data_IF_156507126167
#
_entry.id   IF_156507126167
#
_cell.length_a   1.000
_cell.length_b   1.000
_cell.length_c   1.000
_cell.angle_alpha   90.00
_cell.angle_beta   90.00
_cell.angle_gamma   90.00
#
_symmetry.space_group_name_H-M   'P 1'
#
loop_
_entity.id
_entity.type
_entity.pdbx_description
1 polymer ?
#
# COMPACT_ATOMS: atom_id res chain seq x y z
N UNK A 1 18.38 -7.44 13.30
CA UNK A 1 16.60 -7.53 12.57
C UNK A 1 16.18 -5.79 11.67
N UNK A 2 16.52 -4.74 12.37
CA UNK A 2 16.03 -3.75 11.81
C UNK A 2 16.66 -2.94 10.51
N UNK A 3 18.63 -3.79 10.38
CA UNK A 3 19.06 -3.04 9.02
C UNK A 3 18.39 -3.99 8.21
N UNK A 4 17.71 -5.53 8.06
CA UNK A 4 17.28 -6.39 7.24
C UNK A 4 16.42 -6.37 7.18
N UNK A 5 15.68 -5.20 7.65
CA UNK A 5 14.42 -4.54 7.43
C UNK A 5 14.57 -3.45 6.14
N UNK A 6 15.25 -2.50 6.49
CA UNK A 6 15.65 -1.54 5.59
C UNK A 6 15.82 -1.73 4.47
N UNK A 7 17.01 -2.90 4.46
CA UNK A 7 17.86 -3.22 3.19
C UNK A 7 16.82 -4.11 2.11
N UNK A 8 15.51 -4.81 2.96
CA UNK A 8 14.76 -5.53 2.05
C UNK A 8 13.73 -4.21 1.78
N UNK A 9 13.37 -3.41 2.55
CA UNK A 9 12.19 -2.31 1.63
C UNK A 9 13.39 -1.02 0.93
N UNK A 10 14.59 -1.20 1.10
CA UNK A 10 15.32 -0.79 -0.04
C UNK A 10 15.09 -1.39 -1.55
N UNK A 11 15.34 -2.47 -1.36
CA UNK A 11 15.52 -3.66 -2.78
C UNK A 11 14.28 -3.85 -3.04
N UNK A 12 13.12 -3.59 -2.05
CA UNK A 12 11.47 -3.63 -2.76
C UNK A 12 11.37 -2.39 -3.63
N UNK A 13 11.81 -1.34 -2.79
CA UNK A 13 11.45 0.17 -3.44
C UNK A 13 12.07 0.48 -5.05
N UNK A 14 13.33 -0.39 -4.88
CA UNK A 14 14.23 -0.44 -6.15
C UNK A 14 13.92 -1.16 -7.07
N UNK A 15 13.48 -2.44 -6.33
CA UNK A 15 13.13 -3.38 -7.77
C UNK A 15 11.85 -2.87 -8.29
N UNK A 16 10.66 -2.20 -7.34
CA UNK A 16 9.63 -1.72 -7.81
C UNK A 16 9.83 -0.68 -9.07
N UNK A 17 10.65 0.25 -8.70
CA UNK A 17 10.89 1.48 -9.68
C UNK A 17 11.68 0.44 -10.97
N UNK A 18 12.17 0.29 -10.87
CA UNK A 18 12.90 -0.53 -11.94
C UNK A 18 12.21 -1.44 -13.26
N UNK A 19 11.65 -2.14 -12.52
CA UNK A 19 9.82 -3.23 -13.15
C UNK A 19 8.99 -1.75 -13.78
N UNK A 20 9.21 -0.69 -13.04
CA UNK A 20 8.15 0.04 -13.90
C UNK A 20 8.60 0.73 -15.10
N UNK A 21 10.45 1.35 -14.64
CA UNK A 21 11.00 2.07 -16.17
C UNK A 21 11.03 0.64 -16.87
N UNK A 22 11.01 -0.49 -16.76
CA UNK A 22 11.22 -1.73 -17.53
C UNK A 22 10.23 -1.80 -18.60
N UNK A 23 8.78 -2.04 -17.67
CA UNK A 23 7.38 -1.82 -18.45
C UNK A 23 7.47 -0.48 -19.29
N UNK A 24 7.77 0.09 -18.77
CA UNK A 24 7.66 1.51 -20.00
C UNK A 24 8.71 1.73 -20.98
N UNK A 25 9.85 1.50 -21.10
CA UNK A 25 10.77 1.11 -22.14
C UNK A 25 10.09 0.22 -22.96
N UNK A 26 9.70 -1.03 -22.80
CA UNK A 26 9.18 -2.07 -23.44
C UNK A 26 8.01 -1.61 -24.36
N UNK A 27 6.85 -0.75 -23.49
CA UNK A 27 5.80 -0.08 -24.43
C UNK A 27 6.23 0.73 -25.43
N UNK A 28 7.20 1.42 -25.21
CA UNK A 28 7.71 2.98 -26.15
C UNK A 28 8.56 2.02 -27.02
N UNK A 29 9.44 0.85 -27.16
CA UNK A 29 9.81 0.16 -27.79
C UNK A 29 8.90 -0.68 -29.16
N UNK A 30 7.55 -0.86 -28.52
CA UNK A 30 6.70 -1.86 -29.44
C UNK A 30 6.46 -0.74 -30.77
N UNK A 31 6.25 -1.73 -31.60
CA UNK A 31 5.99 -0.51 -32.36
C UNK A 31 4.04 -0.60 -32.85
N UNK A 32 3.72 0.24 -31.68
CA UNK A 32 2.31 0.36 -31.77
C UNK A 32 1.86 1.67 -32.28
N UNK A 33 0.68 1.82 -33.17
CA UNK A 33 -0.08 3.07 -33.09
C UNK A 33 -0.49 4.00 -31.70
N UNK A 34 -0.19 5.31 -31.91
CA UNK A 34 0.22 6.13 -30.66
C UNK A 34 -1.11 5.96 -29.76
N UNK A 35 -2.60 5.73 -29.92
CA UNK A 35 -3.53 5.58 -29.62
C UNK A 35 -3.78 4.25 -29.10
N UNK A 36 -3.06 3.35 -29.42
CA UNK A 36 -3.19 1.70 -28.33
C UNK A 36 -2.22 2.28 -27.62
N UNK A 37 -0.83 2.62 -27.84
CA UNK A 37 0.04 2.96 -26.40
C UNK A 37 -0.80 3.60 -25.32
N UNK A 38 -1.40 4.67 -25.85
CA UNK A 38 -1.98 5.33 -24.57
C UNK A 38 -3.30 4.85 -23.98
N UNK A 39 -3.66 3.38 -24.56
CA UNK A 39 -4.36 2.97 -23.44
C UNK A 39 -3.77 1.93 -22.64
N UNK A 40 -2.34 1.46 -22.98
CA UNK A 40 -2.13 0.83 -22.42
C UNK A 40 -1.52 1.07 -21.13
N UNK A 41 -0.74 2.03 -21.57
CA UNK A 41 -0.68 3.66 -20.07
C UNK A 41 -1.28 3.64 -19.31
N UNK A 42 -2.12 4.18 -19.53
CA UNK A 42 -4.01 4.17 -18.69
C UNK A 42 -4.13 2.43 -18.18
N UNK A 43 -3.85 1.82 -19.10
CA UNK A 43 -4.43 0.29 -17.78
C UNK A 43 -3.17 0.33 -17.32
N UNK A 44 -1.43 0.21 -17.09
CA UNK A 44 -0.87 -0.19 -16.51
C UNK A 44 -0.45 0.83 -14.98
N UNK A 45 -1.25 2.36 -15.46
CA UNK A 45 -1.43 3.26 -14.21
C UNK A 45 -2.57 2.97 -13.52
N UNK A 46 -3.77 2.22 -14.13
CA UNK A 46 -4.73 1.93 -13.40
C UNK A 46 -4.36 1.22 -12.45
N UNK A 47 -3.62 -0.04 -13.10
CA UNK A 47 -2.99 -1.32 -11.52
C UNK A 47 -2.47 -0.37 -10.43
N UNK A 48 -1.34 -0.03 -9.95
CA UNK A 48 -0.88 0.75 -9.07
C UNK A 48 -1.85 1.51 -8.16
N UNK A 49 -2.89 2.42 -9.13
CA UNK A 49 -4.06 2.99 -8.31
C UNK A 49 -4.94 2.32 -7.81
N UNK A 50 -5.23 1.36 -8.52
CA UNK A 50 -6.47 0.58 -7.84
C UNK A 50 -5.71 -0.34 -6.59
N UNK A 51 -4.36 -0.78 -6.51
CA UNK A 51 -3.67 -1.55 -5.54
C UNK A 51 -3.75 -0.28 -4.46
N UNK A 52 -3.31 0.92 -4.49
CA UNK A 52 -3.80 1.98 -3.67
C UNK A 52 -4.49 1.79 -2.82
N UNK A 53 -5.61 2.36 -3.60
CA UNK A 53 -6.86 2.42 -3.04
C UNK A 53 -7.61 1.20 -2.22
N UNK A 54 -7.00 -0.02 -2.46
CA UNK A 54 -7.55 -1.10 -1.73
C UNK A 54 -6.80 -1.27 -0.64
N UNK A 55 -5.45 -1.00 -0.43
CA UNK A 55 -4.65 -0.71 0.31
C UNK A 55 -4.90 0.05 1.40
N UNK A 56 -5.30 1.58 0.83
CA UNK A 56 -5.53 2.11 1.62
C UNK A 56 -7.20 2.02 2.22
N UNK A 57 -7.83 1.14 1.76
CA UNK A 57 -9.36 0.87 2.22
C UNK A 57 -8.99 0.17 3.40
N UNK A 58 -8.30 -1.34 3.01
CA UNK A 58 -7.95 -1.62 4.60
C UNK A 58 -7.02 -1.26 5.40
N UNK A 59 -6.09 -0.41 5.13
CA UNK A 59 -4.93 0.23 6.14
C UNK A 59 -6.04 0.88 7.10
N UNK A 60 -7.19 1.76 6.69
CA UNK A 60 -8.47 2.71 7.57
C UNK A 60 -8.67 1.69 8.40
N UNK A 61 -9.44 0.57 8.51
CA UNK A 61 -9.83 -0.06 8.97
C UNK A 61 -9.10 -0.89 10.26
N UNK A 62 -7.85 -1.20 9.91
CA UNK A 62 -6.88 -1.53 10.91
C UNK A 62 -6.41 -0.24 12.36
N UNK A 63 -6.07 1.14 11.44
CA UNK A 63 -5.87 1.95 12.38
C UNK A 63 -7.16 2.48 13.38
N UNK A 64 -8.68 2.46 12.39
CA UNK A 64 -9.67 2.66 13.34
C UNK A 64 -9.92 2.19 14.52
N UNK A 65 -9.54 0.60 14.38
CA UNK A 65 -9.35 -0.38 15.33
C UNK A 65 -8.53 -0.25 16.48
N UNK A 66 -7.28 0.38 16.02
CA UNK A 66 -5.72 1.12 17.05
C UNK A 66 -6.25 1.97 18.13
N UNK A 67 -7.44 2.84 17.34
CA UNK A 67 -7.79 4.46 18.26
C UNK A 67 -8.96 3.61 18.94
N UNK A 68 -10.03 2.98 18.56
CA UNK A 68 -11.27 2.41 20.00
C UNK A 68 -10.55 1.50 20.78
N UNK A 69 -9.80 1.01 20.56
CA UNK A 69 -8.54 0.54 21.64
C UNK A 69 -8.23 1.31 22.53
N UNK A 70 -7.83 2.40 22.56
CA UNK A 70 -7.01 3.59 23.14
C UNK A 70 -7.70 3.20 24.82
N UNK A 71 -6.65 3.77 25.76
CA UNK A 71 -6.21 3.73 26.81
C UNK A 71 -7.60 3.74 27.99
N UNK A 72 -8.76 4.55 27.32
CA UNK A 72 -10.26 4.88 27.96
C UNK A 72 -10.67 3.61 28.00
N UNK A 73 -10.69 2.69 27.10
CA UNK A 73 -11.75 1.58 27.79
C UNK A 73 -11.29 0.53 28.25
N UNK A 74 -10.03 0.41 28.52
CA UNK A 74 -9.31 -0.48 29.98
C UNK A 74 -9.70 0.09 31.05
N UNK A 75 -9.61 1.15 31.13
CA UNK A 75 -9.92 2.07 33.00
C UNK A 75 -11.08 2.01 33.24
N UNK A 76 -12.28 1.89 32.29
CA UNK A 76 -13.78 1.84 32.46
C UNK A 76 -14.52 0.21 32.78
N UNK A 77 -13.33 -0.69 32.12
CA UNK A 77 -13.79 -1.89 32.63
C UNK A 77 -13.07 -2.52 33.96
N UNK A 78 -12.07 -1.85 34.50
CA UNK A 78 -11.78 -1.55 35.66
C UNK A 78 -12.17 -1.51 36.55
N UNK A 79 -13.11 -0.39 36.72
CA UNK A 79 -13.98 -0.24 37.67
C UNK A 79 -15.21 -0.97 38.26
N UNK A 80 -15.80 -2.06 37.43
CA UNK A 80 -16.78 -2.89 36.81
C UNK A 80 -16.69 -4.16 38.18
N UNK A 81 -15.74 -4.68 38.31
CA UNK A 81 -14.82 -5.08 38.75
C UNK A 81 -14.72 -5.50 40.30
N UNK A 82 -14.68 -4.19 41.05
CA UNK A 82 -14.63 -3.75 42.99
C UNK A 82 -15.64 -3.46 42.97
N UNK A 83 -16.08 -4.79 43.75
CA UNK A 83 -17.40 -4.93 44.65
C UNK A 83 -17.13 -4.38 45.69
N UNK A 84 -18.41 -3.62 46.45
CA UNK A 84 -17.94 -3.20 48.22
C UNK A 84 -17.94 -3.76 48.93
#
# INVERSE_FOLDING_TARGET
>A
MELQNILLGLVTIGGVIAAGIWVLKTLFDAEMPSVERLIWLLIILMFPLVGALIWQSWGRDSLRQRLDAGPGNAAAFRKEEAPD
#
